data_IF_011726825941
#
_entry.id   IF_011726825941
#
_cell.length_a   1.000
_cell.length_b   1.000
_cell.length_c   1.000
_cell.angle_alpha   90.00
_cell.angle_beta   90.00
_cell.angle_gamma   90.00
#
_symmetry.space_group_name_H-M   'P 1'
#
loop_
_entity.id
_entity.type
_entity.pdbx_description
1 polymer ?
#
# COMPACT_ATOMS: atom_id res chain seq x y z
N UNK A 1 -6.65 -5.98 -13.78
CA UNK A 1 -7.36 -5.64 -12.27
C UNK A 1 -6.26 -4.28 -11.96
N UNK A 2 -6.88 -2.86 -12.38
CA UNK A 2 -6.42 -1.77 -12.00
C UNK A 2 -7.10 -0.93 -10.98
N UNK A 3 -7.48 -1.63 -9.84
CA UNK A 3 -7.79 -0.85 -8.45
C UNK A 3 -6.58 -0.23 -8.19
N UNK A 4 -5.98 0.97 -8.64
CA UNK A 4 -5.28 1.30 -8.02
C UNK A 4 -5.21 2.49 -6.65
N UNK A 5 -5.42 1.84 -6.08
CA UNK A 5 -6.01 2.92 -4.94
C UNK A 5 -4.97 4.10 -4.42
N UNK A 6 -3.38 3.82 -5.54
CA UNK A 6 -2.81 5.17 -5.37
C UNK A 6 -3.46 6.34 -6.10
N UNK A 7 -4.46 5.83 -7.40
CA UNK A 7 -4.87 7.26 -7.87
C UNK A 7 -5.35 7.88 -7.08
N UNK A 8 -5.58 9.20 -8.02
CA UNK A 8 -5.99 10.01 -7.13
C UNK A 8 -7.73 9.81 -6.74
N UNK A 9 -8.41 10.43 -5.96
CA UNK A 9 -9.94 10.32 -5.50
C UNK A 9 -10.62 11.89 -5.33
N UNK A 10 -11.83 11.32 -6.46
CA UNK A 10 -12.14 12.80 -5.83
C UNK A 10 -13.47 13.09 -4.94
N UNK A 11 -12.82 12.32 -3.72
CA UNK A 11 -13.78 12.30 -2.55
C UNK A 11 -11.98 13.16 -1.73
N UNK A 12 -13.06 14.03 -1.10
CA UNK A 12 -11.47 15.41 -0.61
C UNK A 12 -10.92 14.22 0.64
N UNK A 13 -11.96 14.01 1.39
CA UNK A 13 -11.00 12.87 2.82
C UNK A 13 -10.08 11.72 2.42
N UNK A 14 -10.70 11.56 1.56
CA UNK A 14 -9.81 10.10 0.67
C UNK A 14 -8.29 10.62 -0.04
N UNK A 15 -9.03 11.56 -0.71
CA UNK A 15 -7.42 12.22 -1.30
C UNK A 15 -6.23 12.77 -0.17
N UNK A 16 -7.20 13.12 0.82
CA UNK A 16 -6.14 13.69 2.29
C UNK A 16 -5.37 12.57 2.50
N UNK A 17 -6.00 11.78 2.42
CA UNK A 17 -5.42 10.29 3.29
C UNK A 17 -4.20 9.38 2.12
N UNK A 18 -4.53 9.96 1.10
CA UNK A 18 -4.08 9.52 0.03
C UNK A 18 -2.60 9.90 -0.08
N UNK A 19 -2.64 11.37 0.05
CA UNK A 19 -1.67 11.99 -0.38
C UNK A 19 -0.69 12.31 1.02
N UNK A 20 -1.16 12.45 2.04
CA UNK A 20 -0.15 11.97 3.32
C UNK A 20 0.33 10.64 3.17
N UNK A 21 -0.25 9.42 3.18
CA UNK A 21 -0.29 8.39 2.45
C UNK A 21 1.64 8.46 2.14
N UNK A 22 1.09 8.80 1.07
CA UNK A 22 1.77 8.60 -0.24
C UNK A 22 3.68 9.23 0.28
N UNK A 23 2.82 10.37 1.17
CA UNK A 23 4.12 11.15 1.06
C UNK A 23 5.05 10.92 2.70
N UNK A 24 4.34 9.47 3.34
CA UNK A 24 5.11 8.91 4.15
C UNK A 24 5.13 7.00 3.90
N UNK A 25 5.60 6.67 3.27
CA UNK A 25 4.70 5.81 2.88
C UNK A 25 5.21 4.80 3.49
N UNK A 26 6.73 4.56 4.42
CA UNK A 26 7.16 3.41 5.18
C UNK A 26 7.24 3.82 5.91
N UNK A 27 6.12 4.80 6.89
CA UNK A 27 5.78 5.03 8.00
C UNK A 27 4.92 4.51 8.77
N UNK A 28 4.40 3.95 10.20
CA UNK A 28 3.27 3.77 10.48
C UNK A 28 2.10 4.86 10.43
N UNK A 29 0.69 4.42 10.55
CA UNK A 29 0.35 5.27 10.65
C UNK A 29 -1.09 5.40 11.31
N UNK A 30 -1.48 6.41 12.18
CA UNK A 30 -2.34 6.48 13.41
C UNK A 30 -4.23 6.65 12.52
N UNK A 31 -4.92 6.28 13.22
CA UNK A 31 -6.28 6.73 12.43
C UNK A 31 -6.88 7.82 12.86
N UNK A 32 -6.39 7.87 14.16
CA UNK A 32 -7.12 9.28 14.85
C UNK A 32 -6.32 10.24 14.45
N UNK A 33 -4.93 10.30 14.25
CA UNK A 33 -4.00 11.34 13.17
C UNK A 33 -4.94 11.82 11.94
N UNK A 34 -5.25 10.64 11.19
CA UNK A 34 -5.57 10.92 9.79
C UNK A 34 -6.87 11.36 9.69
N UNK A 35 -7.76 10.49 10.77
CA UNK A 35 -9.26 11.84 10.73
C UNK A 35 -9.29 13.21 11.04
N UNK A 36 -8.05 13.27 12.58
CA UNK A 36 -7.86 15.14 11.93
C UNK A 36 -7.35 15.60 11.45
N UNK A 37 -6.42 15.12 9.86
CA UNK A 37 -5.98 15.66 8.64
C UNK A 37 -6.96 15.96 8.46
N UNK A 38 -8.35 15.21 8.42
CA UNK A 38 -9.69 15.31 7.57
C UNK A 38 -10.76 16.17 8.29
N UNK A 39 -10.18 16.58 9.07
CA UNK A 39 -11.33 17.56 10.14
C UNK A 39 -12.66 16.78 10.86
N UNK A 40 -12.65 15.29 10.57
CA UNK A 40 -13.74 14.56 10.76
C UNK A 40 -13.24 13.47 12.18
N UNK A 41 -14.63 12.78 12.67
CA UNK A 41 -14.06 11.85 13.42
C UNK A 41 -13.60 10.38 12.67
N UNK A 42 -12.75 9.79 13.62
CA UNK A 42 -12.37 8.40 13.05
C UNK A 42 -13.63 7.35 12.52
N UNK A 43 -15.29 7.71 13.48
CA UNK A 43 -16.24 7.01 13.04
C UNK A 43 -16.41 7.59 11.42
N UNK A 44 -16.89 8.64 11.32
CA UNK A 44 -16.87 9.29 10.19
C UNK A 44 -15.82 9.02 8.98
N UNK A 45 -14.54 8.73 9.32
CA UNK A 45 -13.30 8.27 8.43
C UNK A 45 -14.14 6.74 8.11
N UNK A 46 -14.05 6.39 9.27
CA UNK A 46 -14.62 4.81 8.49
C UNK A 46 -15.94 4.49 7.99
N UNK A 47 -16.74 5.14 8.15
CA UNK A 47 -18.11 5.49 7.23
C UNK A 47 -17.87 6.22 5.86
N UNK A 48 -16.72 7.05 5.99
CA UNK A 48 -16.44 7.68 4.18
C UNK A 48 -16.26 6.73 3.96
N UNK A 49 -14.39 5.89 4.20
CA UNK A 49 -14.19 4.82 3.27
C UNK A 49 -14.61 3.38 2.92
N UNK A 50 -15.94 2.89 3.68
CA UNK A 50 -16.64 1.98 3.38
C UNK A 50 -17.66 2.13 2.11
N UNK A 51 -18.54 4.30 2.42
CA UNK A 51 -19.06 3.94 1.52
C UNK A 51 -18.24 4.39 0.54
N UNK A 52 -17.45 4.70 0.07
CA UNK A 52 -16.97 5.04 -1.17
C UNK A 52 -15.74 4.50 -2.22
N UNK A 53 -15.24 3.15 -1.07
CA UNK A 53 -14.49 2.39 -1.25
C UNK A 53 -14.44 0.72 -0.85
N UNK A 54 -15.31 0.95 0.22
CA UNK A 54 -15.72 -0.86 0.53
C UNK A 54 -15.06 -1.43 1.37
N UNK A 55 -13.40 -0.68 1.76
CA UNK A 55 -12.62 -1.13 2.61
C UNK A 55 -12.47 -0.12 3.82
N UNK A 56 -11.58 -1.00 4.80
CA UNK A 56 -11.34 0.40 6.15
C UNK A 56 -9.93 1.11 6.01
N UNK A 57 -9.77 2.30 5.97
CA UNK A 57 -8.74 3.30 6.27
C UNK A 57 -7.27 2.23 6.38
N UNK A 58 -7.06 1.00 7.17
CA UNK A 58 -6.58 0.61 7.39
C UNK A 58 -5.58 -0.47 6.25
N UNK A 59 -7.03 -1.26 5.87
CA UNK A 59 -6.71 -1.69 4.57
C UNK A 59 -6.30 -0.89 3.19
N UNK A 60 -6.82 0.30 3.21
CA UNK A 60 -6.49 1.05 2.10
C UNK A 60 -4.79 1.25 2.11
N UNK A 61 -4.60 1.39 3.60
CA UNK A 61 -2.82 1.87 3.63
C UNK A 61 -2.45 1.07 3.03
N UNK A 62 -2.61 -0.06 3.53
CA UNK A 62 -2.14 -1.50 3.08
C UNK A 62 -1.78 -2.13 1.80
N UNK A 63 -2.97 -1.63 1.23
CA UNK A 63 -3.00 -1.93 0.01
C UNK A 63 -2.04 -0.32 -0.68
N UNK A 64 -2.21 0.10 -0.50
CA UNK A 64 -1.28 1.99 -1.20
C UNK A 64 0.21 1.35 -0.69
N UNK A 65 0.82 0.27 0.22
CA UNK A 65 1.88 0.31 0.74
C UNK A 65 2.30 -1.34 -0.48
N UNK A 66 1.65 -2.12 -0.58
CA UNK A 66 1.65 -3.41 -0.89
C UNK A 66 2.11 -2.52 -2.61
N UNK A 67 0.90 -1.84 -3.29
CA UNK A 67 1.32 -1.46 -4.44
C UNK A 67 2.69 -1.18 -4.80
N UNK A 68 2.67 0.56 -4.10
CA UNK A 68 4.49 0.65 -3.85
C UNK A 68 5.71 -0.17 -3.90
N UNK A 69 5.53 -1.17 -3.24
CA UNK A 69 6.44 -2.55 -2.77
C UNK A 69 6.13 -3.23 -4.10
N UNK A 70 5.27 -3.37 -4.76
CA UNK A 70 5.19 -4.12 -5.93
C UNK A 70 5.84 -3.08 -7.21
N UNK A 71 5.46 -2.34 -7.11
CA UNK A 71 6.39 -1.06 -8.38
C UNK A 71 7.88 -1.31 -8.14
N UNK A 72 8.24 -1.36 -6.87
CA UNK A 72 9.47 -1.41 -6.39
C UNK A 72 10.46 -3.18 -7.07
N UNK A 73 9.48 -3.72 -6.67
CA UNK A 73 10.14 -5.14 -6.77
C UNK A 73 10.31 -5.70 -8.40
N UNK A 74 8.71 -4.79 -9.41
CA UNK A 74 8.93 -4.91 -10.33
C UNK A 74 10.22 -4.26 -11.45
N UNK A 75 10.83 -3.05 -10.62
CA UNK A 75 12.05 -2.36 -11.25
C UNK A 75 12.92 -3.37 -10.50
N UNK A 76 12.70 -3.79 -10.02
CA UNK A 76 14.20 -4.91 -9.29
C UNK A 76 15.77 -4.36 -9.14
N UNK A 77 15.74 -2.90 -9.62
CA UNK A 77 16.94 -2.03 -8.74
C UNK A 77 17.31 -2.02 -7.51
N UNK A 78 18.22 -2.42 -7.08
CA UNK A 78 18.33 -2.10 -5.62
C UNK A 78 18.03 -2.96 -4.46
N UNK A 79 17.60 -3.85 -4.82
CA UNK A 79 16.80 -4.83 -4.25
C UNK A 79 17.16 -6.00 -3.87
N UNK A 80 17.70 -5.77 -2.60
CA UNK A 80 18.65 -7.52 -2.26
C UNK A 80 17.26 -8.53 -1.98
N UNK A 81 16.23 -8.29 -1.50
CA UNK A 81 15.73 -9.47 -1.13
C UNK A 81 14.02 -8.82 -1.15
N UNK A 82 12.95 -9.46 -0.60
CA UNK A 82 11.73 -9.21 -0.48
C UNK A 82 11.52 -9.20 0.98
N UNK A 83 12.23 -9.87 2.16
CA UNK A 83 12.45 -9.64 3.09
C UNK A 83 12.88 -8.15 3.75
N UNK A 84 13.98 -7.55 3.13
CA UNK A 84 13.98 -6.37 3.51
C UNK A 84 13.56 -5.17 2.73
N UNK A 85 12.62 -5.46 1.82
CA UNK A 85 11.74 -4.24 1.26
C UNK A 85 10.05 -4.04 2.14
N UNK A 86 9.59 -5.25 2.99
CA UNK A 86 8.96 -6.02 3.33
C UNK A 86 8.78 -5.18 4.60
N UNK A 87 10.08 -4.90 5.23
CA UNK A 87 10.61 -4.32 6.91
C UNK A 87 10.46 -2.78 6.54
N UNK A 88 11.14 -2.61 5.57
CA UNK A 88 11.14 -0.93 4.93
C UNK A 88 9.99 -0.31 4.82
N UNK A 89 8.80 -1.18 4.89
CA UNK A 89 7.54 -0.91 4.64
C UNK A 89 6.83 -0.73 6.20
N UNK A 90 7.46 -1.43 6.82
CA UNK A 90 6.50 -1.48 8.37
C UNK A 90 5.84 -2.83 8.35
N UNK A 91 6.27 -4.17 7.49
CA UNK A 91 5.61 -5.31 7.28
C UNK A 91 6.03 -6.26 8.18
N UNK A 92 5.94 -6.55 9.61
CA UNK A 92 6.49 -7.29 10.37
C UNK A 92 6.34 -8.41 10.57
N UNK A 93 4.99 -8.90 9.99
CA UNK A 93 4.42 -10.71 9.87
C UNK A 93 4.71 -10.78 8.19
N UNK A 94 5.93 -11.38 8.02
CA UNK A 94 6.17 -11.80 6.37
C UNK A 94 5.81 -12.83 6.14
N UNK A 95 4.99 -13.34 6.99
CA UNK A 95 4.09 -14.87 6.11
C UNK A 95 2.68 -14.13 5.39
N UNK A 96 2.15 -13.35 6.62
CA UNK A 96 0.71 -12.33 6.39
C UNK A 96 0.85 -11.32 5.22
N UNK A 97 2.37 -10.82 4.88
CA UNK A 97 2.48 -9.91 3.93
C UNK A 97 2.46 -10.75 2.43
N UNK A 98 3.04 -11.62 2.45
CA UNK A 98 3.42 -12.45 1.42
C UNK A 98 1.65 -13.08 0.80
N UNK A 99 1.00 -13.52 1.82
CA UNK A 99 -0.69 -13.92 1.71
C UNK A 99 -1.21 -12.85 0.85
N UNK A 100 -1.02 -11.40 1.91
CA UNK A 100 -1.66 -10.49 1.11
C UNK A 100 -1.26 -9.77 0.02
N UNK A 101 -0.09 -10.30 -0.28
CA UNK A 101 0.76 -9.23 -1.63
C UNK A 101 0.35 -10.56 -2.69
N UNK A 102 -0.12 -11.82 -2.20
CA UNK A 102 -0.46 -12.70 -3.38
C UNK A 102 -1.68 -12.67 -3.91
N UNK A 103 -2.77 -12.40 -3.05
CA UNK A 103 -4.24 -11.81 -2.94
C UNK A 103 -4.16 -10.59 -4.45
N UNK A 104 -3.41 -9.61 -3.80
CA UNK A 104 -3.79 -8.32 -4.46
C UNK A 104 -3.07 -8.93 -6.00
N UNK A 105 -2.10 -9.14 -5.65
CA UNK A 105 -1.56 -9.23 -7.17
C UNK A 105 -0.84 -10.52 -8.34
N UNK A 106 -1.90 -11.37 -7.46
CA UNK A 106 -1.99 -13.38 -8.41
C UNK A 106 -0.93 -13.28 -8.00
N UNK A 107 0.60 -13.41 -7.39
CA UNK A 107 2.00 -13.78 -7.50
C UNK A 107 2.47 -13.05 -6.45
N UNK A 108 3.47 -14.56 -5.75
CA UNK A 108 4.26 -14.15 -3.98
C UNK A 108 5.34 -12.82 -4.73
N UNK A 109 5.47 -12.15 -3.38
CA UNK A 109 6.99 -11.06 -3.70
C UNK A 109 8.41 -11.20 -4.37
N UNK A 110 8.30 -12.64 -4.20
CA UNK A 110 9.56 -13.21 -4.66
C UNK A 110 9.75 -13.47 -6.07
N UNK A 111 8.31 -13.93 -6.40
CA UNK A 111 8.22 -13.91 -7.88
C UNK A 111 8.26 -12.82 -8.94
N UNK A 112 7.39 -11.91 -8.33
CA UNK A 112 8.20 -10.41 -8.53
C UNK A 112 9.13 -10.10 -9.07
N UNK A 113 9.98 -10.28 -7.56
CA UNK A 113 11.29 -10.08 -8.27
C UNK A 113 12.22 -10.48 -9.20
N UNK A 114 12.16 -12.11 -9.08
CA UNK A 114 12.75 -13.07 -9.68
C UNK A 114 12.33 -12.37 -10.90
N UNK A 115 11.48 -12.22 -11.29
CA UNK A 115 10.88 -11.88 -12.79
C UNK A 115 11.54 -10.72 -13.59
N UNK A 116 11.29 -9.78 -12.71
CA UNK A 116 12.30 -8.12 -12.58
C UNK A 116 13.70 -8.69 -12.80
N UNK A 117 14.30 -9.42 -12.44
CA UNK A 117 16.07 -9.75 -11.92
C UNK A 117 16.13 -10.48 -13.33
N UNK A 118 15.23 -11.26 -13.92
CA UNK A 118 15.73 -12.09 -15.40
C UNK A 118 15.26 -11.66 -16.69
N UNK A 119 14.65 -10.38 -16.50
CA UNK A 119 14.75 -9.66 -17.97
C UNK A 119 15.76 -8.64 -17.87
N UNK A 120 16.31 -8.87 -19.66
CA UNK A 120 17.88 -8.38 -19.92
C UNK A 120 17.25 -6.94 -19.99
N UNK A 121 18.69 -6.10 -19.65
CA UNK A 121 18.87 -4.21 -19.32
C UNK A 121 18.97 -4.26 -20.62
N UNK A 122 18.16 -3.22 -21.38
CA UNK A 122 18.56 -3.34 -22.82
C UNK A 122 18.77 -1.47 -22.85
#
# INVERSE_FOLDING_TARGET
ADARLSRPSSNPQIETVRSYVLRHITEDFDIEHLAALCHVSTKTLYNIFNRELGITPASYIRQIKLEAIFQELSNGEHIRNVTEIAIRYGFTNLSRFSNQYKQLFGELPSATLKTAKKLPSI
#
